data_IF_792390668914
#
_entry.id   IF_792390668914
#
_cell.length_a   1.000
_cell.length_b   1.000
_cell.length_c   1.000
_cell.angle_alpha   90.00
_cell.angle_beta   90.00
_cell.angle_gamma   90.00
#
_symmetry.space_group_name_H-M   'P 1'
#
loop_
_entity.id
_entity.type
_entity.pdbx_description
1 polymer ?
#
# COMPACT_ATOMS: atom_id res chain seq x y z
N UNK A 1 19.90 8.85 -8.10
CA UNK A 1 19.93 7.82 -6.46
C UNK A 1 18.88 7.21 -6.49
N UNK A 2 18.48 5.95 -6.23
CA UNK A 2 17.10 5.60 -5.44
C UNK A 2 16.77 6.22 -4.35
N UNK A 3 15.81 6.72 -3.71
CA UNK A 3 15.65 7.13 -2.64
C UNK A 3 14.42 6.64 -1.99
N UNK A 4 14.74 5.50 -1.05
CA UNK A 4 13.57 4.52 -0.48
C UNK A 4 12.52 5.75 0.66
N UNK A 5 11.20 5.64 0.57
CA UNK A 5 10.43 5.94 1.12
C UNK A 5 9.38 5.34 1.81
N UNK A 6 7.96 5.71 2.21
CA UNK A 6 7.08 5.14 2.81
C UNK A 6 5.81 6.26 2.45
N UNK A 7 4.87 5.88 2.14
CA UNK A 7 3.72 6.96 1.89
C UNK A 7 2.81 5.92 2.62
N UNK A 8 1.35 6.52 2.76
CA UNK A 8 0.57 6.06 3.10
C UNK A 8 -0.98 6.57 2.66
N UNK A 9 -1.78 6.17 2.26
CA UNK A 9 -3.44 6.22 2.48
C UNK A 9 -4.12 6.03 3.72
N UNK A 10 -5.46 6.36 4.18
CA UNK A 10 -6.02 6.15 4.61
C UNK A 10 -7.92 5.18 3.80
N UNK A 11 -7.36 3.89 3.60
CA UNK A 11 -8.80 3.44 3.03
C UNK A 11 -9.19 2.41 3.98
N UNK A 12 -10.34 2.15 3.66
CA UNK A 12 -11.19 0.86 4.26
C UNK A 12 -10.71 -0.33 3.92
N UNK A 13 -10.06 -1.22 4.59
CA UNK A 13 -10.14 -2.79 4.25
C UNK A 13 -10.99 -2.95 4.31
N UNK A 14 -10.98 -4.42 3.34
CA UNK A 14 -12.20 -5.61 3.19
C UNK A 14 -11.73 -6.62 4.01
N UNK A 15 -12.25 -7.12 4.61
CA UNK A 15 -11.72 -8.54 5.11
C UNK A 15 -13.42 -9.66 3.90
N UNK A 16 -12.84 -10.43 3.64
CA UNK A 16 -13.61 -11.63 3.10
C UNK A 16 -13.05 -13.17 3.56
N UNK A 17 -14.43 -13.71 3.61
CA UNK A 17 -14.41 -15.51 3.65
C UNK A 17 -14.73 -15.72 2.21
N UNK A 18 -13.63 -16.86 1.08
CA UNK A 18 -14.15 -17.78 0.19
C UNK A 18 -14.89 -18.40 0.80
N UNK A 19 -15.80 -18.39 0.32
CA UNK A 19 -16.79 -19.72 0.56
C UNK A 19 -16.41 -20.95 -0.31
N UNK A 20 -15.91 -21.05 -1.53
CA UNK A 20 -15.32 -22.28 -2.31
C UNK A 20 -14.29 -22.42 -1.64
N UNK A 21 -12.98 -21.91 -1.12
CA UNK A 21 -12.15 -22.38 -0.58
C UNK A 21 -11.25 -22.11 0.81
N UNK A 22 -12.29 -21.54 1.99
CA UNK A 22 -12.04 -21.31 3.20
C UNK A 22 -11.17 -20.72 3.59
N UNK A 23 -10.63 -19.53 2.26
CA UNK A 23 -9.62 -18.88 2.51
C UNK A 23 -10.16 -17.35 3.01
N UNK A 24 -8.92 -16.51 4.06
CA UNK A 24 -9.58 -15.52 4.55
C UNK A 24 -8.38 -14.83 3.56
N UNK A 25 -9.09 -13.62 3.36
CA UNK A 25 -8.38 -12.41 2.14
C UNK A 25 -8.52 -11.13 3.02
N UNK A 26 -7.52 -10.40 2.98
CA UNK A 26 -7.91 -8.72 3.31
C UNK A 26 -7.60 -8.09 1.86
N UNK A 27 -8.60 -7.37 1.72
CA UNK A 27 -8.76 -6.54 0.56
C UNK A 27 -8.26 -5.22 0.53
N UNK A 28 -8.23 -4.33 -0.24
CA UNK A 28 -8.16 -2.67 -0.14
C UNK A 28 -7.32 -2.34 -1.02
N UNK A 29 -7.19 -0.86 -1.24
CA UNK A 29 -6.33 -0.49 -2.40
C UNK A 29 -5.34 0.52 -0.96
N UNK A 30 -3.97 0.15 -1.79
CA UNK A 30 -2.88 0.86 -1.00
C UNK A 30 -2.32 1.85 -1.46
N UNK A 31 -2.56 2.18 -2.74
CA UNK A 31 -2.72 3.59 -3.53
C UNK A 31 -3.82 4.19 -4.14
N UNK A 32 -4.03 5.20 -4.15
CA UNK A 32 -4.98 6.33 -4.55
C UNK A 32 -4.55 6.68 -5.84
N UNK A 33 -4.52 6.96 -6.87
CA UNK A 33 -4.05 7.56 -7.94
C UNK A 33 -4.98 8.95 -7.47
N UNK A 34 -3.34 10.10 -8.16
CA UNK A 34 -4.27 11.57 -8.10
C UNK A 34 -4.70 12.20 -7.10
N UNK A 35 -4.58 11.71 -5.88
CA UNK A 35 -5.07 12.22 -4.41
C UNK A 35 -4.43 12.68 -3.37
N UNK A 36 -4.16 14.07 -3.60
CA UNK A 36 -2.68 14.68 -2.71
C UNK A 36 -3.17 14.60 -1.31
N UNK A 37 -1.79 13.97 -0.81
CA UNK A 37 -1.81 14.14 0.85
C UNK A 37 -0.76 14.55 1.45
N UNK A 38 -1.50 15.67 2.42
CA UNK A 38 -0.18 16.16 2.92
C UNK A 38 0.85 15.64 3.70
N UNK A 39 2.01 15.37 3.59
CA UNK A 39 2.94 15.04 4.24
C UNK A 39 3.47 16.08 5.42
N UNK A 40 3.54 17.31 5.14
CA UNK A 40 3.92 17.70 6.23
C UNK A 40 3.35 19.26 5.82
N UNK A 41 3.52 20.17 6.61
CA UNK A 41 2.67 21.91 6.07
C UNK A 41 3.22 22.25 4.88
N UNK A 42 2.30 22.61 3.82
CA UNK A 42 3.20 22.60 2.69
C UNK A 42 3.50 22.02 1.76
N UNK A 43 3.54 20.79 2.18
CA UNK A 43 4.27 19.49 1.03
C UNK A 43 2.84 18.63 1.02
N UNK A 44 2.64 18.58 -0.71
CA UNK A 44 2.03 17.37 -0.62
C UNK A 44 2.72 16.44 -2.08
N UNK A 45 1.99 14.95 -1.65
CA UNK A 45 2.33 14.27 -2.06
C UNK A 45 0.95 13.35 -3.17
N UNK A 46 1.63 13.02 -4.51
CA UNK A 46 0.06 12.41 -5.00
C UNK A 46 1.00 11.20 -6.32
N UNK A 47 0.31 10.16 -6.44
CA UNK A 47 0.72 8.93 -7.09
C UNK A 47 0.92 9.37 -8.43
N UNK A 48 0.91 9.46 -9.60
CA UNK A 48 0.27 8.94 -10.52
C UNK A 48 0.26 8.02 -11.04
N UNK A 49 -1.42 7.74 -11.95
CA UNK A 49 -1.34 6.09 -12.90
C UNK A 49 -0.08 5.60 -13.45
N UNK A 50 1.15 6.29 -14.39
CA UNK A 50 2.30 5.96 -14.99
C UNK A 50 3.02 5.38 -13.51
N UNK A 51 2.96 5.53 -13.02
CA UNK A 51 4.26 5.20 -11.52
C UNK A 51 4.40 3.69 -11.26
N UNK A 52 3.13 2.88 -11.74
CA UNK A 52 3.19 1.68 -11.48
C UNK A 52 3.49 0.82 -13.14
N UNK A 53 3.82 1.76 -13.73
CA UNK A 53 4.13 1.24 -15.33
C UNK A 53 5.05 -0.33 -15.38
N UNK A 54 5.77 -0.41 -14.65
CA UNK A 54 7.10 -1.43 -14.52
C UNK A 54 6.50 -2.51 -13.24
N UNK A 55 5.54 -2.54 -12.67
CA UNK A 55 4.73 -3.15 -11.35
C UNK A 55 5.18 -5.00 -11.51
N UNK A 56 4.75 -5.23 -12.23
CA UNK A 56 4.77 -6.46 -13.66
C UNK A 56 6.14 -6.92 -13.21
N UNK A 57 7.09 -6.26 -13.19
CA UNK A 57 8.30 -7.19 -12.86
C UNK A 57 8.75 -6.94 -11.54
N UNK A 58 7.94 -6.42 -10.68
CA UNK A 58 8.53 -6.12 -9.23
C UNK A 58 8.01 -7.47 -8.40
N UNK A 59 8.79 -7.86 -7.43
CA UNK A 59 8.41 -8.66 -6.48
C UNK A 59 7.97 -7.71 -5.23
N UNK A 60 6.54 -7.83 -4.70
CA UNK A 60 6.05 -6.89 -3.38
C UNK A 60 5.83 -7.69 -2.54
N UNK A 61 5.98 -7.32 -1.23
CA UNK A 61 5.69 -8.05 0.06
C UNK A 61 4.42 -7.46 0.58
N UNK A 62 3.75 -7.83 0.96
CA UNK A 62 2.67 -7.06 1.61
C UNK A 62 3.47 -7.92 3.55
N UNK A 63 3.22 -6.53 4.06
CA UNK A 63 3.60 -6.66 6.16
C UNK A 63 2.42 -6.17 6.25
N UNK A 64 2.93 -6.35 7.79
CA UNK A 64 1.90 -5.13 8.90
C UNK A 64 2.46 -4.10 9.46
N UNK A 65 2.32 -3.13 8.92
CA UNK A 65 3.16 -2.00 10.36
C UNK A 65 4.62 -1.60 9.76
N UNK A 66 5.08 -2.24 8.25
CA UNK A 66 5.99 -1.85 7.24
C UNK A 66 6.90 -3.01 8.49
N UNK A 67 6.95 -3.81 9.25
CA UNK A 67 7.48 -5.08 9.80
C UNK A 67 7.80 -5.90 8.98
N UNK A 68 9.45 -5.79 8.53
CA UNK A 68 10.22 -7.65 7.91
C UNK A 68 9.57 -8.12 8.46
N UNK A 69 9.48 -8.33 9.68
CA UNK A 69 9.40 -10.17 9.97
C UNK A 69 8.54 -10.60 10.69
N UNK A 70 7.18 -9.53 9.98
CA UNK A 70 5.90 -10.03 10.06
C UNK A 70 5.68 -9.71 8.35
N UNK A 71 5.50 -10.79 7.22
CA UNK A 71 5.06 -10.96 5.89
C UNK A 71 4.30 -11.61 6.00
N UNK A 72 2.81 -11.10 5.52
CA UNK A 72 1.49 -11.51 5.30
C UNK A 72 1.24 -12.70 4.06
N UNK A 73 2.29 -11.52 2.75
CA UNK A 73 1.93 -12.57 1.64
C UNK A 73 3.40 -11.88 0.82
N UNK A 74 2.66 -12.74 -0.99
CA UNK A 74 4.21 -11.70 -1.43
C UNK A 74 3.63 -12.16 -2.90
N UNK A 75 3.95 -11.72 -4.01
CA UNK A 75 3.41 -11.36 -4.91
C UNK A 75 4.21 -13.03 -5.89
N UNK A 76 5.26 -13.05 -5.62
CA UNK A 76 6.19 -14.32 -5.85
C UNK A 76 5.75 -15.36 -5.55
N UNK A 77 5.14 -15.49 -4.65
CA UNK A 77 4.33 -17.01 -4.77
C UNK A 77 2.55 -16.72 -4.58
N UNK A 78 2.05 -16.11 -5.26
CA UNK A 78 0.87 -15.89 -5.33
C UNK A 78 0.19 -15.67 -4.00
N UNK A 79 0.59 -15.09 -2.81
CA UNK A 79 -0.02 -14.92 -1.72
C UNK A 79 -0.88 -13.17 -1.89
N UNK A 80 -0.10 -12.54 -2.58
CA UNK A 80 -0.46 -11.21 -2.73
C UNK A 80 -0.96 -11.05 -4.10
N UNK A 81 -2.07 -10.63 -4.87
CA UNK A 81 -2.19 -10.41 -5.87
C UNK A 81 -2.36 -8.96 -5.72
N UNK A 82 -2.02 -8.14 -6.46
CA UNK A 82 -1.58 -6.85 -6.96
C UNK A 82 -2.54 -6.31 -8.07
N UNK A 83 -3.32 -5.76 -8.32
CA UNK A 83 -4.31 -5.30 -9.69
C UNK A 83 -4.32 -3.59 -9.93
N UNK A 84 -3.92 -3.01 -10.73
CA UNK A 84 -4.11 -1.28 -11.12
C UNK A 84 -5.35 -1.54 -12.15
N UNK A 85 -6.20 -0.37 -11.44
CA UNK A 85 -7.68 0.13 -11.51
C UNK A 85 -7.47 1.51 -11.67
N UNK A 86 -8.74 2.14 -12.45
CA UNK A 86 -8.66 3.48 -12.44
C UNK A 86 -8.38 4.42 -11.20
N UNK A 87 -8.75 3.64 -10.20
CA UNK A 87 -8.81 3.99 -8.79
C UNK A 87 -7.43 4.16 -8.39
N UNK A 88 -6.85 3.21 -8.38
CA UNK A 88 -5.25 3.06 -7.69
C UNK A 88 -5.02 1.62 -8.08
N UNK A 89 -4.19 1.07 -6.71
CA UNK A 89 -3.53 0.11 -6.77
C UNK A 89 -4.24 -0.82 -5.95
N UNK A 90 -5.08 -2.22 -6.14
CA UNK A 90 -5.59 -3.02 -5.35
C UNK A 90 -5.10 -3.64 -5.00
N UNK A 91 -4.94 -4.47 -3.86
CA UNK A 91 -4.04 -5.68 -3.24
C UNK A 91 -5.36 -6.75 -2.85
N UNK A 92 -5.43 -8.11 -3.13
CA UNK A 92 -5.46 -8.64 -2.31
C UNK A 92 -4.46 -9.60 -1.12
N UNK A 93 -4.44 -10.00 0.12
CA UNK A 93 -3.82 -10.65 0.71
C UNK A 93 -4.31 -12.04 1.11
N UNK A 94 -4.01 -13.51 0.96
CA UNK A 94 -4.17 -14.36 1.23
C UNK A 94 -3.52 -14.80 2.84
N UNK A 95 -4.14 -14.62 3.61
CA UNK A 95 -3.76 -15.01 4.96
C UNK A 95 -3.86 -16.32 5.15
N UNK A 96 -2.77 -16.34 5.95
CA UNK A 96 -2.06 -17.77 5.72
C UNK A 96 -2.57 -18.42 7.56
N UNK A 97 -3.33 -19.37 7.73
CA UNK A 97 -4.08 -19.69 8.74
C UNK A 97 -3.16 -20.57 9.84
N UNK A 98 -2.10 -21.18 9.02
CA UNK A 98 -1.00 -21.63 9.86
C UNK A 98 0.10 -20.39 10.71
N UNK A 99 -0.25 -19.34 10.55
CA UNK A 99 0.28 -18.58 11.15
C UNK A 99 -0.46 -17.06 12.38
N UNK A 100 -0.14 -17.81 13.44
CA UNK A 100 -0.68 -16.92 14.13
C UNK A 100 -1.30 -14.91 14.12
N UNK A 101 0.23 -14.83 13.78
CA UNK A 101 0.81 -13.27 13.50
C UNK A 101 -0.13 -12.87 12.86
N UNK A 102 -0.14 -13.68 10.92
CA UNK A 102 -1.05 -13.39 10.12
C UNK A 102 -2.89 -13.25 10.38
N UNK A 103 -3.29 -14.48 11.55
CA UNK A 103 -4.44 -14.52 12.00
C UNK A 103 -4.79 -13.22 12.90
N UNK A 104 -3.86 -12.99 13.41
CA UNK A 104 -3.79 -11.48 14.41
C UNK A 104 -4.27 -10.59 13.54
N UNK A 105 -3.69 -10.50 12.58
CA UNK A 105 -3.32 -9.06 11.61
C UNK A 105 -4.68 -9.14 11.54
N UNK A 106 -5.41 -10.22 10.87
CA UNK A 106 -6.54 -10.42 10.26
C UNK A 106 -7.42 -10.10 10.88
N UNK A 107 -7.70 -10.46 12.81
CA UNK A 107 -8.39 -10.07 13.01
C UNK A 107 -8.65 -8.43 13.36
N UNK A 108 -7.45 -7.78 13.75
CA UNK A 108 -7.68 -6.66 13.87
C UNK A 108 -7.91 -5.58 12.84
N UNK A 109 -7.76 -6.42 11.73
CA UNK A 109 -8.57 -5.60 10.48
C UNK A 109 -9.64 -6.02 10.64
N UNK A 110 -10.21 -6.87 11.13
CA UNK A 110 -11.80 -7.57 10.76
C UNK A 110 -12.49 -6.63 11.71
N UNK A 111 -11.88 -6.37 13.17
CA UNK A 111 -13.00 -5.59 13.94
C UNK A 111 -12.57 -3.64 13.87
N UNK A 112 -12.18 -3.82 13.06
CA UNK A 112 -11.48 -1.93 12.84
C UNK A 112 -10.74 -1.61 13.58
N UNK A 113 -9.80 -1.70 14.10
CA UNK A 113 -8.47 -1.65 15.04
C UNK A 113 -7.69 -1.23 14.21
N UNK A 114 -7.41 -1.59 12.54
CA UNK A 114 -6.56 -1.41 11.99
C UNK A 114 -7.44 -1.00 10.49
N UNK A 115 -6.91 0.41 10.07
CA UNK A 115 -7.80 0.64 8.92
C UNK A 115 -6.85 1.67 7.87
N UNK A 116 -5.62 1.73 8.42
CA UNK A 116 -4.81 2.41 7.49
C UNK A 116 -3.94 1.83 6.20
N UNK A 117 -3.50 1.76 5.62
CA UNK A 117 -3.14 1.29 4.66
C UNK A 117 -1.83 2.15 3.94
N UNK A 118 -0.47 1.53 4.04
CA UNK A 118 0.84 2.31 3.63
C UNK A 118 1.35 1.49 2.61
N UNK A 119 2.61 2.09 1.70
CA UNK A 119 3.26 1.45 0.53
C UNK A 119 4.67 1.95 1.12
N UNK A 120 5.62 1.11 0.56
CA UNK A 120 7.45 1.46 0.61
C UNK A 120 7.71 1.24 -0.74
N UNK A 121 8.52 2.27 -1.26
CA UNK A 121 8.96 2.29 -2.55
C UNK A 121 10.41 3.02 -2.77
N UNK A 122 10.98 2.59 -4.02
CA UNK A 122 12.21 3.56 -4.51
C UNK A 122 11.74 4.25 -4.93
N UNK A 123 12.27 5.56 -5.00
CA UNK A 123 11.88 6.84 -5.97
C UNK A 123 12.66 6.56 -6.96
N UNK A 124 11.78 6.68 -8.71
CA UNK A 124 13.11 6.93 -9.44
C UNK A 124 12.65 8.20 -10.56
N UNK A 125 11.67 8.93 -10.59
CA UNK A 125 11.30 9.56 -10.93
C UNK A 125 9.82 10.23 -10.33
N UNK A 126 9.74 11.59 -10.38
CA UNK A 126 8.75 12.29 -9.87
C UNK A 126 8.94 13.95 -10.34
N UNK A 127 7.81 14.38 -10.71
CA UNK A 127 7.64 15.95 -11.21
C UNK A 127 7.16 16.99 -9.74
N UNK A 128 7.19 18.19 -9.78
CA UNK A 128 6.92 19.41 -9.06
C UNK A 128 6.41 20.34 -9.11
N UNK A 129 5.62 20.37 -8.55
CA UNK A 129 4.38 22.00 -9.11
C UNK A 129 4.26 22.45 -8.05
N UNK A 130 4.51 23.79 -7.72
CA UNK A 130 4.22 24.85 -6.94
C UNK A 130 2.53 25.14 -6.98
N UNK A 131 2.05 25.24 -5.70
CA UNK A 131 0.57 25.30 -5.68
C UNK A 131 0.68 26.71 -4.93
N UNK A 132 -1.02 27.69 -4.90
CA UNK A 132 -1.01 28.76 -3.96
C UNK A 132 -0.06 28.82 -2.68
N UNK A 133 0.07 30.26 -2.39
CA UNK A 133 0.50 30.22 -0.45
C UNK A 133 1.95 29.21 -0.49
N UNK A 134 2.67 29.52 -1.35
CA UNK A 134 3.90 28.36 -0.99
C UNK A 134 4.01 26.99 -1.14
N UNK A 135 2.85 26.28 -1.11
CA UNK A 135 2.79 25.11 -0.91
C UNK A 135 3.39 24.05 -2.12
N UNK A 136 4.38 23.10 -1.83
CA UNK A 136 4.45 22.32 -3.05
C UNK A 136 4.18 20.92 -3.69
N UNK A 137 3.71 20.44 -4.62
CA UNK A 137 2.99 19.30 -4.79
C UNK A 137 4.01 18.33 -5.84
N UNK A 138 4.30 17.15 -4.82
CA UNK A 138 5.48 16.44 -5.72
C UNK A 138 4.41 15.53 -6.19
N UNK A 139 4.50 15.04 -7.82
CA UNK A 139 3.96 13.90 -8.51
C UNK A 139 4.37 12.77 -8.18
N UNK A 140 4.68 11.82 -7.72
CA UNK A 140 5.12 10.82 -8.09
C UNK A 140 5.32 9.82 -9.76
N UNK A 141 5.97 9.81 -10.55
CA UNK A 141 5.62 9.09 -11.93
C UNK A 141 6.09 7.90 -12.01
N UNK A 142 7.68 7.75 -11.85
CA UNK A 142 7.90 6.26 -11.40
C UNK A 142 8.40 5.66 -10.21
N UNK A 143 8.13 4.77 -9.78
CA UNK A 143 8.26 4.35 -8.48
C UNK A 143 8.76 3.00 -8.46
N UNK A 144 9.63 2.08 -7.71
CA UNK A 144 9.76 0.69 -7.10
C UNK A 144 8.98 0.55 -6.69
N UNK A 145 7.96 0.05 -6.55
CA UNK A 145 7.38 -0.99 -5.19
C UNK A 145 7.66 -2.18 -4.66
N UNK A 146 8.20 -1.79 -3.15
CA UNK A 146 8.64 -3.00 -2.61
C UNK A 146 7.91 -3.67 -1.36
N UNK A 147 6.60 -3.27 -1.03
CA UNK A 147 5.74 -3.47 0.02
C UNK A 147 4.69 -3.15 -0.10
N UNK A 148 3.49 -3.50 1.20
CA UNK A 148 2.19 -3.05 0.96
C UNK A 148 1.87 -3.22 2.24
N UNK A 149 1.50 -2.31 2.78
CA UNK A 149 1.03 -2.66 4.32
C UNK A 149 -0.81 -2.42 4.98
N UNK A 150 -1.04 -3.20 5.65
CA UNK A 150 -2.07 -2.35 6.87
C UNK A 150 -1.14 -1.65 8.16
N UNK A 151 -1.47 -0.46 8.50
CA UNK A 151 -0.85 -0.26 9.35
C UNK A 151 -2.12 0.43 10.61
N UNK A 152 -1.04 0.65 11.55
CA UNK A 152 -1.96 1.30 12.48
C UNK A 152 -2.71 2.79 12.49
N UNK A 153 -1.25 3.54 12.43
CA UNK A 153 -1.27 4.75 12.09
C UNK A 153 -0.89 5.29 10.87
N UNK A 154 -1.74 6.04 10.27
CA UNK A 154 -1.00 7.14 8.77
C UNK A 154 0.45 7.53 9.48
N UNK A 155 1.81 7.73 8.60
CA UNK A 155 2.89 7.64 8.99
C UNK A 155 2.68 9.39 9.92
N UNK A 156 2.07 10.22 9.48
CA UNK A 156 1.92 11.32 10.16
C UNK A 156 0.41 11.81 10.98
#
# INVERSE_FOLDING_TARGET
MEQQRQSFITTQFETRESQESDELILSGYFIIFDSPTELWPGYLEQVSPRALANLNTQDVRALFNHDTSLVLGRTGNSTLTLTVDAKGLRGDIRINKDDPQAMGAYARVKRGDVVGCSFGFFLRDSEFKELAHGATLETLTDIELYEVSPCTFPAY
#
